data_IF_776775816511
#
_entry.id   IF_776775816511
#
_cell.length_a   1.000
_cell.length_b   1.000
_cell.length_c   1.000
_cell.angle_alpha   90.00
_cell.angle_beta   90.00
_cell.angle_gamma   90.00
#
_symmetry.space_group_name_H-M   'P 1'
#
loop_
_entity.id
_entity.type
_entity.pdbx_description
1 polymer ?
#
# COMPACT_ATOMS: atom_id res chain seq x y z
N UNK A 1 -44.83 44.35 13.40
CA UNK A 1 -44.37 44.11 12.14
C UNK A 1 -42.93 43.51 11.65
N UNK A 2 -42.13 43.95 12.29
CA UNK A 2 -40.72 43.95 12.53
C UNK A 2 -40.08 42.29 12.99
N UNK A 3 -41.03 41.54 13.63
CA UNK A 3 -40.25 40.77 14.36
C UNK A 3 -40.45 39.21 13.54
N UNK A 4 -41.66 39.57 12.59
CA UNK A 4 -42.05 38.31 11.75
C UNK A 4 -40.80 38.25 10.29
N UNK A 5 -40.51 39.91 9.89
CA UNK A 5 -39.53 39.64 9.09
C UNK A 5 -38.41 39.38 9.30
N UNK A 6 -37.81 39.51 10.37
CA UNK A 6 -36.43 38.78 11.15
C UNK A 6 -36.90 37.05 11.14
N UNK A 7 -37.79 36.75 11.85
CA UNK A 7 -38.07 34.96 11.87
C UNK A 7 -37.74 34.37 10.08
N UNK A 8 -38.83 35.28 9.53
CA UNK A 8 -38.64 34.79 7.96
C UNK A 8 -37.12 35.02 7.15
N UNK A 9 -36.42 35.53 7.44
CA UNK A 9 -35.24 35.81 6.88
C UNK A 9 -34.12 34.75 7.87
N UNK A 10 -34.22 34.50 8.88
CA UNK A 10 -33.39 33.26 9.81
C UNK A 10 -33.84 32.27 9.16
N UNK A 11 -35.22 31.72 9.18
CA UNK A 11 -35.37 30.54 8.40
C UNK A 11 -35.26 30.46 6.96
N UNK A 12 -35.33 31.55 6.21
CA UNK A 12 -34.79 31.07 5.08
C UNK A 12 -33.38 30.69 4.78
N UNK A 13 -32.49 31.75 5.51
CA UNK A 13 -30.93 31.38 5.59
C UNK A 13 -30.51 29.96 6.27
N UNK A 14 -31.25 29.48 7.23
CA UNK A 14 -31.34 27.91 7.81
C UNK A 14 -31.57 27.38 7.09
N UNK A 15 -32.41 27.07 5.77
CA UNK A 15 -32.76 26.90 4.75
C UNK A 15 -32.12 26.72 3.59
N UNK A 16 -31.45 27.54 3.32
CA UNK A 16 -30.19 27.41 2.61
C UNK A 16 -28.90 26.46 2.83
N UNK A 17 -28.84 27.10 4.22
CA UNK A 17 -27.43 26.35 4.91
C UNK A 17 -27.80 25.08 4.98
N UNK A 18 -28.98 24.31 5.24
CA UNK A 18 -29.09 22.95 4.96
C UNK A 18 -29.31 22.35 3.89
N UNK A 19 -29.87 23.63 2.74
CA UNK A 19 -29.93 23.18 1.29
C UNK A 19 -28.35 22.85 0.92
N UNK A 20 -27.52 23.70 1.01
CA UNK A 20 -26.42 23.50 0.72
C UNK A 20 -25.10 22.41 0.97
N UNK A 21 -25.96 22.24 2.56
CA UNK A 21 -24.87 21.21 3.40
C UNK A 21 -25.27 19.83 2.77
N UNK A 22 -26.99 19.70 2.20
CA UNK A 22 -27.10 18.21 1.71
C UNK A 22 -27.16 17.97 0.53
N UNK A 23 -27.15 19.19 -0.54
CA UNK A 23 -26.35 18.83 -1.81
C UNK A 23 -24.90 18.59 -1.72
N UNK A 24 -24.21 18.82 -0.96
CA UNK A 24 -22.67 18.50 -1.02
C UNK A 24 -22.90 16.92 -0.36
N UNK A 25 -23.08 16.26 1.07
CA UNK A 25 -23.42 15.31 1.02
C UNK A 25 -23.73 14.23 0.29
N UNK A 26 -25.01 14.32 -0.73
CA UNK A 26 -25.06 13.96 -1.92
C UNK A 26 -24.18 13.52 -2.92
N UNK A 27 -23.60 14.91 -2.84
CA UNK A 27 -22.75 14.75 -4.05
C UNK A 27 -21.68 14.18 -3.72
N UNK A 28 -20.67 13.68 -2.50
CA UNK A 28 -19.87 13.40 -2.18
C UNK A 28 -20.13 11.86 -1.65
N UNK A 29 -21.44 11.44 -1.10
CA UNK A 29 -21.60 10.08 -0.92
C UNK A 29 -21.25 9.39 -1.83
N UNK A 30 -21.32 9.28 -3.46
CA UNK A 30 -21.31 8.26 -3.98
C UNK A 30 -19.85 8.16 -4.59
N UNK A 31 -19.26 8.88 -4.22
CA UNK A 31 -17.72 8.78 -4.26
C UNK A 31 -16.82 7.87 -3.19
N UNK A 32 -17.74 8.90 -2.01
CA UNK A 32 -16.93 7.88 -0.74
C UNK A 32 -17.37 6.80 -0.40
N UNK A 33 -18.24 6.16 -0.95
CA UNK A 33 -18.65 5.00 -1.16
C UNK A 33 -17.85 3.74 -2.02
N UNK A 34 -17.65 4.19 -3.21
CA UNK A 34 -16.49 3.62 -4.19
C UNK A 34 -15.57 3.29 -3.86
N UNK A 35 -14.87 4.54 -3.10
CA UNK A 35 -13.73 4.48 -2.49
C UNK A 35 -12.98 3.75 -1.35
N UNK A 36 -14.19 3.56 -0.51
CA UNK A 36 -14.65 2.69 0.83
C UNK A 36 -14.59 1.08 0.55
N UNK A 37 -15.06 0.91 -0.71
CA UNK A 37 -15.43 0.09 -1.14
C UNK A 37 -14.09 -0.72 -1.93
N UNK A 38 -13.41 -0.04 -2.65
CA UNK A 38 -11.61 -0.13 -2.95
C UNK A 38 -11.09 -0.19 -2.10
N UNK A 39 -11.50 0.24 -1.00
CA UNK A 39 -10.13 0.37 0.15
C UNK A 39 -10.36 -0.89 0.93
N UNK A 40 -11.45 -0.98 1.28
CA UNK A 40 -11.91 -2.49 2.38
C UNK A 40 -11.46 -3.49 1.17
N UNK A 41 -11.48 -3.79 0.15
CA UNK A 41 -11.32 -4.68 -0.91
C UNK A 41 -9.40 -4.65 -0.98
N UNK A 42 -8.49 -4.08 -1.40
CA UNK A 42 -7.48 -3.60 -0.93
C UNK A 42 -7.15 -4.20 0.68
N UNK A 43 -7.63 -3.84 1.32
CA UNK A 43 -7.23 -4.54 2.75
C UNK A 43 -7.34 -6.41 2.79
N UNK A 44 -8.53 -6.33 2.73
CA UNK A 44 -8.96 -7.91 2.59
C UNK A 44 -7.27 -8.62 1.56
N UNK A 45 -7.23 -7.98 0.48
CA UNK A 45 -6.43 -8.88 -0.23
C UNK A 45 -4.86 -8.80 0.39
N UNK A 46 -4.49 -7.60 1.13
CA UNK A 46 -3.41 -7.48 1.73
C UNK A 46 -3.17 -7.84 2.72
N UNK A 47 -4.14 -8.07 3.43
CA UNK A 47 -4.47 -9.06 4.96
C UNK A 47 -4.24 -10.64 4.47
N UNK A 48 -4.69 -10.77 3.81
CA UNK A 48 -4.71 -12.42 3.22
C UNK A 48 -3.11 -13.17 2.93
N UNK A 49 -2.82 -12.07 2.17
CA UNK A 49 -1.52 -12.58 1.46
C UNK A 49 -0.29 -11.95 2.93
N UNK A 50 -0.50 -10.85 3.60
CA UNK A 50 0.60 -10.57 4.72
C UNK A 50 0.66 -11.61 5.91
N UNK A 51 -0.55 -12.13 6.62
CA UNK A 51 -0.38 -13.09 7.49
C UNK A 51 0.03 -14.36 7.13
N UNK A 52 -0.06 -14.73 6.24
CA UNK A 52 0.27 -16.48 6.17
C UNK A 52 1.53 -16.21 5.00
N UNK A 53 1.72 -15.85 3.97
CA UNK A 53 2.96 -15.82 3.31
C UNK A 53 4.18 -15.07 3.25
N UNK A 54 4.27 -13.96 3.86
CA UNK A 54 5.24 -13.36 3.87
C UNK A 54 5.68 -13.56 5.40
N UNK A 55 4.82 -13.92 6.56
CA UNK A 55 5.33 -14.62 7.80
C UNK A 55 5.83 -16.01 7.35
N UNK A 56 5.98 -16.94 6.41
CA UNK A 56 6.69 -18.03 6.20
C UNK A 56 7.93 -17.93 5.38
N UNK A 57 7.62 -16.79 4.55
CA UNK A 57 8.90 -16.36 3.81
C UNK A 57 9.59 -15.76 4.36
N UNK A 58 9.83 -14.94 5.28
CA UNK A 58 10.74 -14.58 6.36
C UNK A 58 10.88 -15.64 7.50
N UNK A 59 10.28 -16.66 7.90
CA UNK A 59 10.82 -17.75 8.65
C UNK A 59 11.48 -18.40 7.58
N UNK A 60 11.58 -18.92 6.76
CA UNK A 60 12.22 -19.87 5.65
C UNK A 60 13.86 -19.23 5.52
N UNK A 61 13.51 -17.58 5.63
CA UNK A 61 14.67 -17.32 5.01
C UNK A 61 15.32 -16.69 6.65
N UNK A 62 14.46 -17.13 7.74
CA UNK A 62 15.85 -16.78 9.00
C UNK A 62 16.15 -17.73 9.74
N UNK A 63 15.71 -19.05 9.24
CA UNK A 63 16.07 -20.39 9.28
C UNK A 63 17.18 -20.97 8.05
N UNK A 64 17.70 -19.76 7.49
CA UNK A 64 18.66 -20.30 6.43
C UNK A 64 18.28 -21.16 5.24
N UNK A 65 16.80 -21.38 4.80
CA UNK A 65 15.99 -21.89 4.30
C UNK A 65 16.20 -21.22 3.03
N UNK A 66 16.20 -22.20 1.82
CA UNK A 66 15.50 -21.49 0.15
C UNK A 66 13.94 -21.17 0.59
N UNK A 67 13.67 -19.73 -0.37
CA UNK A 67 12.22 -19.52 -0.01
C UNK A 67 11.65 -20.25 -1.32
N UNK A 68 10.02 -20.64 -0.67
CA UNK A 68 9.82 -20.97 -1.71
C UNK A 68 9.05 -20.38 -3.17
N UNK A 69 9.10 -20.78 -4.53
CA UNK A 69 8.36 -20.45 -5.36
C UNK A 69 6.85 -19.92 -5.21
N UNK A 70 6.28 -20.12 -4.76
CA UNK A 70 4.57 -20.40 -4.28
C UNK A 70 4.76 -18.51 -4.08
N UNK A 71 5.96 -18.20 -2.60
CA UNK A 71 5.77 -17.02 -1.91
C UNK A 71 6.38 -15.73 -3.12
N UNK A 72 7.05 -16.21 -3.81
CA UNK A 72 7.26 -15.63 -5.61
C UNK A 72 5.87 -15.06 -6.36
N UNK A 73 4.93 -15.96 -6.46
CA UNK A 73 4.00 -15.62 -7.38
C UNK A 73 3.03 -14.93 -6.40
N UNK A 74 3.23 -15.25 -5.41
CA UNK A 74 1.76 -14.36 -4.59
C UNK A 74 2.11 -12.54 -4.69
N UNK A 75 3.24 -12.59 -4.84
CA UNK A 75 4.42 -11.16 -4.74
C UNK A 75 3.36 -10.79 -6.28
N UNK A 76 3.91 -11.68 -7.01
CA UNK A 76 3.65 -11.11 -8.69
C UNK A 76 2.01 -10.74 -8.97
N UNK A 77 0.78 -12.11 -8.27
CA UNK A 77 -0.08 -12.06 -8.71
C UNK A 77 -0.51 -10.41 -7.51
N UNK A 78 -0.13 -9.98 -6.46
CA UNK A 78 -0.65 -9.23 -5.72
C UNK A 78 -0.31 -7.70 -6.83
N UNK A 79 1.13 -7.66 -7.63
CA UNK A 79 0.96 -6.81 -8.48
C UNK A 79 0.34 -6.83 -9.48
N UNK A 80 -0.22 -7.82 -10.26
CA UNK A 80 -1.00 -7.92 -11.16
C UNK A 80 -2.51 -7.49 -10.90
N UNK A 81 -2.75 -8.03 -9.38
CA UNK A 81 -4.13 -7.15 -9.09
C UNK A 81 -4.02 -5.68 -8.89
N UNK A 82 -3.10 -5.11 -8.23
CA UNK A 82 -2.74 -3.90 -7.86
C UNK A 82 -3.38 -2.71 -9.15
N UNK A 83 -2.13 -3.20 -10.27
CA UNK A 83 -1.77 -2.23 -11.59
C UNK A 83 -2.82 -2.02 -12.27
N UNK A 84 -4.17 -2.80 -12.48
CA UNK A 84 -5.05 -2.30 -13.44
C UNK A 84 -5.85 -1.23 -12.24
N UNK A 85 -5.72 -0.63 -10.97
CA UNK A 85 -6.25 -0.08 -10.25
C UNK A 85 -5.86 0.99 -9.13
N UNK A 86 -3.93 1.51 -9.81
CA UNK A 86 -4.03 2.18 -9.58
C UNK A 86 -4.11 3.97 -9.31
N UNK A 87 -4.81 4.11 -10.28
CA UNK A 87 -5.44 5.32 -10.62
C UNK A 87 -6.86 5.78 -10.11
N UNK A 88 -7.14 4.47 -9.30
CA UNK A 88 -8.82 4.59 -9.09
C UNK A 88 -8.68 4.62 -7.24
N UNK A 89 -7.94 5.05 -6.92
CA UNK A 89 -7.50 5.40 -5.67
C UNK A 89 -7.20 6.86 -5.18
N UNK A 90 -8.21 7.29 -4.08
CA UNK A 90 -7.64 8.80 -3.84
C UNK A 90 -6.48 8.65 -2.43
N UNK A 91 -6.57 7.87 -1.63
CA UNK A 91 -5.94 7.19 -0.38
C UNK A 91 -6.10 5.93 -0.33
N UNK A 92 -4.64 5.28 -0.62
CA UNK A 92 -3.42 5.90 -0.89
C UNK A 92 -3.49 6.38 -2.50
N UNK A 93 -2.66 7.24 -2.70
CA UNK A 93 -2.36 8.04 -3.88
C UNK A 93 -1.77 6.88 -4.55
N UNK A 94 -2.26 7.76 -6.10
CA UNK A 94 -1.63 6.41 -6.87
C UNK A 94 -0.47 6.45 -7.12
N UNK A 95 0.42 7.57 -7.03
CA UNK A 95 1.62 7.55 -6.33
C UNK A 95 2.44 6.95 -5.46
N UNK A 96 1.58 7.05 -4.26
CA UNK A 96 1.74 5.80 -3.31
C UNK A 96 2.33 4.01 -3.52
N UNK A 97 0.58 3.88 -3.98
CA UNK A 97 0.81 2.44 -4.73
C UNK A 97 1.58 2.13 -5.78
N UNK A 98 2.10 3.03 -6.97
CA UNK A 98 2.97 2.99 -7.61
C UNK A 98 4.28 2.41 -6.88
N UNK A 99 4.93 3.45 -5.91
CA UNK A 99 5.94 2.88 -5.12
C UNK A 99 5.69 1.80 -4.13
N UNK A 100 4.31 1.35 -3.87
CA UNK A 100 4.69 -0.05 -3.28
C UNK A 100 4.58 -0.79 -4.05
N UNK A 101 3.90 -0.53 -5.03
CA UNK A 101 4.58 -1.94 -6.29
C UNK A 101 5.80 -1.64 -6.59
N UNK A 102 6.73 -0.88 -6.45
CA UNK A 102 8.01 -0.43 -7.25
C UNK A 102 8.53 -1.42 -6.20
N UNK A 103 8.46 -1.83 -4.28
CA UNK A 103 8.95 -1.95 -3.73
C UNK A 103 8.87 -3.74 -3.47
N UNK A 104 7.57 -4.11 -4.55
CA UNK A 104 7.40 -5.44 -4.59
C UNK A 104 8.28 -5.75 -5.16
N UNK A 105 8.25 -5.33 -6.58
CA UNK A 105 8.99 -5.81 -7.84
C UNK A 105 10.65 -5.76 -7.58
N UNK A 106 11.33 -4.91 -6.40
CA UNK A 106 12.53 -4.91 -6.00
C UNK A 106 12.98 -6.33 -5.14
N UNK A 107 11.81 -6.78 -4.40
CA UNK A 107 11.49 -7.85 -3.55
C UNK A 107 11.78 -9.06 -4.59
N UNK A 108 10.56 -9.11 -5.74
CA UNK A 108 10.96 -10.31 -7.15
C UNK A 108 11.41 -10.10 -7.67
N UNK A 109 12.36 -9.22 -7.33
CA UNK A 109 13.99 -9.32 -8.34
C UNK A 109 15.02 -9.95 -7.88
N UNK A 110 15.42 -9.70 -6.26
CA UNK A 110 15.97 -10.41 -5.33
C UNK A 110 15.57 -11.73 -5.03
N UNK A 111 14.38 -12.28 -5.01
CA UNK A 111 13.56 -13.69 -4.96
C UNK A 111 14.42 -14.26 -6.38
N UNK A 112 14.35 -13.68 -7.65
CA UNK A 112 15.01 -14.47 -8.55
C UNK A 112 16.65 -14.59 -8.75
N UNK A 113 17.35 -13.41 -7.76
CA UNK A 113 18.75 -13.94 -7.78
C UNK A 113 19.00 -14.90 -6.68
N UNK A 114 18.21 -15.15 -5.88
CA UNK A 114 19.02 -16.17 -4.70
C UNK A 114 17.88 -17.63 -5.09
N UNK A 115 17.56 -17.85 -5.80
CA UNK A 115 16.73 -18.81 -7.17
C UNK A 115 17.60 -18.93 -7.87
N UNK A 116 18.65 -18.25 -8.58
CA UNK A 116 19.64 -18.82 -9.82
C UNK A 116 20.43 -19.97 -8.97
N UNK A 117 21.13 -20.63 -10.11
CA UNK A 117 22.30 -21.28 -9.70
C UNK A 117 23.53 -20.63 -9.59
N UNK A 118 24.46 -20.85 -8.37
CA UNK A 118 25.29 -19.91 -8.24
C UNK A 118 26.05 -19.59 -9.27
N UNK A 119 26.47 -18.70 -9.33
CA UNK A 119 27.34 -18.55 -10.49
C UNK A 119 29.08 -18.78 -9.93
N UNK A 120 29.16 -18.91 -9.44
CA UNK A 120 30.12 -18.96 -8.09
C UNK A 120 30.79 -20.11 -7.31
N UNK A 121 31.88 -20.75 -7.02
CA UNK A 121 31.88 -21.71 -6.43
C UNK A 121 32.15 -21.36 -4.61
N UNK A 122 32.41 -20.15 -4.30
CA UNK A 122 32.23 -20.11 -2.99
C UNK A 122 31.00 -19.26 -2.13
N UNK A 123 29.80 -19.77 -3.13
CA UNK A 123 28.53 -20.18 -2.82
C UNK A 123 27.86 -20.90 -2.24
N UNK A 124 28.93 -22.62 -2.51
CA UNK A 124 28.51 -23.96 -2.32
C UNK A 124 28.62 -24.23 -0.67
N UNK A 125 29.40 -23.05 -0.06
CA UNK A 125 30.06 -23.32 1.27
C UNK A 125 29.65 -22.89 2.40
N UNK A 126 28.75 -21.82 2.47
CA UNK A 126 27.96 -21.01 3.00
C UNK A 126 26.33 -20.46 1.95
N UNK A 127 26.26 -20.94 1.08
CA UNK A 127 24.80 -20.58 0.80
C UNK A 127 25.12 -19.48 0.09
N UNK A 128 24.36 -18.32 -0.65
CA UNK A 128 24.26 -17.10 -0.99
C UNK A 128 23.85 -16.42 0.53
N UNK A 129 24.21 -16.20 1.15
CA UNK A 129 24.21 -15.28 2.42
C UNK A 129 23.63 -13.98 2.33
N UNK A 130 24.23 -13.43 1.51
CA UNK A 130 24.34 -11.67 1.06
C UNK A 130 23.32 -11.72 0.27
N UNK A 131 22.92 -12.48 -0.54
CA UNK A 131 21.64 -12.30 -1.44
C UNK A 131 20.04 -12.56 -0.37
N UNK A 132 20.08 -13.77 0.47
CA UNK A 132 18.89 -14.04 1.38
C UNK A 132 19.12 -12.92 2.11
N UNK A 133 20.60 -12.60 3.00
CA UNK A 133 19.57 -11.26 4.25
C UNK A 133 19.45 -10.08 2.89
N UNK A 134 19.86 -9.77 2.11
CA UNK A 134 19.30 -8.42 1.18
C UNK A 134 17.66 -8.93 0.77
N UNK A 135 17.15 -10.24 0.14
CA UNK A 135 15.89 -10.79 0.18
C UNK A 135 14.98 -10.38 1.40
N UNK A 136 15.47 -10.73 2.93
CA UNK A 136 15.16 -10.68 3.97
C UNK A 136 14.75 -9.39 4.29
N UNK A 137 15.58 -8.27 3.68
CA UNK A 137 15.76 -6.71 4.13
C UNK A 137 13.95 -6.10 3.25
N UNK A 138 14.31 -6.66 1.44
CA UNK A 138 13.38 -6.40 1.13
C UNK A 138 11.87 -6.93 1.01
N UNK A 139 11.98 -8.08 2.21
CA UNK A 139 10.74 -8.48 2.51
C UNK A 139 9.84 -7.96 3.80
N UNK A 140 10.64 -7.53 4.86
CA UNK A 140 10.29 -6.74 5.67
C UNK A 140 10.36 -5.37 5.57
N UNK A 141 10.87 -4.89 3.85
CA UNK A 141 10.23 -3.51 3.59
C UNK A 141 8.80 -3.59 3.26
N UNK A 142 8.61 -4.86 2.27
CA UNK A 142 6.97 -4.90 2.07
C UNK A 142 5.96 -5.14 2.80
N UNK A 143 6.70 -5.67 3.89
CA UNK A 143 5.80 -6.62 5.16
C UNK A 143 5.54 -4.87 6.11
N UNK A 144 6.51 -4.12 5.98
CA UNK A 144 5.99 -2.84 6.55
C UNK A 144 5.36 -1.82 6.10
N UNK A 145 5.47 -1.56 4.71
CA UNK A 145 4.57 -1.07 3.92
C UNK A 145 3.24 -1.63 3.47
N UNK A 146 2.82 -2.40 3.75
CA UNK A 146 1.61 -3.60 3.45
C UNK A 146 1.24 -2.74 4.87
N UNK A 147 1.62 -3.20 5.92
CA UNK A 147 1.40 -3.02 7.18
C UNK A 147 0.61 -1.35 7.46
N UNK A 148 1.16 -0.31 6.59
CA UNK A 148 1.06 1.40 6.82
C UNK A 148 -0.03 0.84 5.71
N UNK A 149 -0.22 0.26 5.09
CA UNK A 149 -1.59 0.22 3.96
C UNK A 149 -2.76 -0.42 5.05
N UNK A 150 -2.55 -1.39 5.26
CA UNK A 150 -4.14 -2.02 5.94
C UNK A 150 -4.20 -0.94 7.42
N UNK A 151 -3.07 -0.43 8.40
CA UNK A 151 -3.59 0.15 9.44
C UNK A 151 -3.70 1.47 9.07
N UNK A 152 -3.36 2.04 7.76
CA UNK A 152 -4.18 3.28 7.28
C UNK A 152 -5.84 3.43 6.88
N UNK A 153 -5.88 2.49 6.40
CA UNK A 153 -7.37 2.25 6.01
C UNK A 153 -8.15 1.51 6.79
N UNK A 154 -7.49 1.20 7.98
CA UNK A 154 -8.66 0.52 9.57
C UNK A 154 -8.85 2.02 10.22
N UNK A 155 -8.08 2.90 9.91
CA UNK A 155 -7.73 4.03 10.62
C UNK A 155 -9.54 5.10 9.88
N UNK A 156 -9.20 4.82 8.72
CA UNK A 156 -9.88 5.47 7.77
C UNK A 156 -11.37 5.01 8.21
N UNK A 157 -11.39 3.64 8.18
CA UNK A 157 -13.12 3.25 8.50
C UNK A 157 -13.08 3.50 10.15
N UNK A 158 -12.54 3.42 10.71
CA UNK A 158 -12.51 3.91 12.20
C UNK A 158 -12.87 5.66 12.32
N UNK A 159 -12.59 6.13 11.45
CA UNK A 159 -12.44 7.60 11.89
C UNK A 159 -13.22 8.18 10.56
N UNK A 160 -14.16 8.69 9.72
CA UNK A 160 -14.28 9.91 8.84
C UNK A 160 -13.29 10.49 8.45
N UNK A 161 -11.84 10.81 8.09
CA UNK A 161 -11.26 11.19 7.79
C UNK A 161 -11.43 12.31 6.68
N UNK A 162 -11.26 13.78 6.19
CA UNK A 162 -10.75 14.47 5.19
C UNK A 162 -9.91 13.81 4.59
N UNK A 163 -9.59 14.15 3.06
CA UNK A 163 -8.66 13.49 2.11
C UNK A 163 -7.35 13.79 2.56
N UNK A 164 -7.39 15.03 2.57
CA UNK A 164 -5.94 15.31 3.46
C UNK A 164 -4.71 14.69 4.32
N UNK A 165 -6.10 14.33 5.33
CA UNK A 165 -5.85 13.73 6.43
C UNK A 165 -5.54 12.15 5.89
N UNK A 166 -6.06 11.48 5.41
CA UNK A 166 -6.00 10.31 4.63
C UNK A 166 -4.74 10.01 3.86
N UNK A 167 -4.38 11.12 3.14
CA UNK A 167 -3.15 10.70 2.27
C UNK A 167 -2.29 11.12 3.22
N UNK A 168 -2.21 11.71 3.96
CA UNK A 168 -0.96 11.56 5.38
C UNK A 168 -0.85 10.47 6.42
N UNK A 169 -2.21 9.64 5.96
CA UNK A 169 -1.40 8.21 6.97
C UNK A 169 -0.30 7.03 6.53
N UNK A 170 -0.75 7.59 4.79
CA UNK A 170 0.48 6.56 3.98
C UNK A 170 1.14 7.44 3.62
N UNK A 171 2.51 8.24 4.34
CA UNK A 171 3.30 9.04 4.42
C UNK A 171 4.84 8.32 4.42
N UNK A 172 4.71 7.12 4.86
CA UNK A 172 5.56 6.13 5.19
C UNK A 172 6.11 5.49 3.89
N UNK A 173 4.90 5.36 2.67
CA UNK A 173 5.50 5.06 1.32
C UNK A 173 6.44 6.34 0.86
N UNK A 174 5.52 7.64 0.64
CA UNK A 174 6.06 8.55 0.26
C UNK A 174 7.96 8.95 0.38
N UNK A 175 8.11 8.41 1.83
CA UNK A 175 9.77 8.55 1.62
C UNK A 175 10.08 7.44 1.21
N UNK A 176 9.68 6.33 0.98
CA UNK A 176 10.16 5.32 -0.21
C UNK A 176 10.24 5.62 -1.43
N UNK A 177 9.60 6.41 -1.98
CA UNK A 177 10.00 7.20 -3.49
C UNK A 177 11.20 8.26 -3.36
N UNK A 178 11.68 8.39 -2.40
CA UNK A 178 12.84 9.51 -2.18
C UNK A 178 14.19 8.58 -2.36
N UNK A 179 13.85 7.13 -2.25
CA UNK A 179 15.23 6.21 -2.47
C UNK A 179 15.00 6.44 -3.39
N UNK A 180 16.68 7.10 -4.30
CA UNK A 180 16.86 6.54 -5.15
C UNK A 180 17.17 4.76 -5.41
N UNK A 181 17.14 4.39 -6.39
CA UNK A 181 16.81 2.93 -7.06
C UNK A 181 19.27 2.54 -6.37
N UNK A 182 18.69 1.65 -5.56
CA UNK A 182 20.56 1.29 -5.31
C UNK A 182 21.21 1.08 -6.54
N UNK A 183 22.56 2.11 -6.90
CA UNK A 183 23.09 2.05 -7.98
C UNK A 183 23.24 0.54 -8.21
N UNK A 184 22.79 -0.46 -9.60
CA UNK A 184 22.84 -1.29 -10.28
C UNK A 184 24.25 -1.32 -10.17
N UNK A 185 25.26 -2.42 -9.66
CA UNK A 185 26.67 -2.56 -9.59
C UNK A 185 27.12 -3.02 -10.86
N UNK A 186 27.62 -2.10 -11.56
CA UNK A 186 28.37 -2.05 -13.11
C UNK A 186 29.12 -3.43 -12.91
N UNK A 187 29.15 -4.38 -13.80
CA UNK A 187 30.26 -5.25 -13.65
C UNK A 187 30.69 -4.73 -14.33
N UNK A 188 32.24 -4.50 -13.90
CA UNK A 188 33.55 -3.97 -14.87
C UNK A 188 33.92 -5.59 -15.33
N UNK A 189 34.66 -6.12 -16.60
CA UNK A 189 35.24 -6.44 -17.05
C UNK A 189 36.89 -7.18 -16.49
#
# INVERSE_FOLDING_TARGET
>A
MWIFTVIATASGLGGLALGIRNYWLLRYKPVHERQTQLQTNLKKTLRLVNQHHFRVAVQQLEANQMPSQGGKEQLENLMEMLRPHVNDYIAPTPEQIAAYIATVQAAVVEWNNVLQPPGSDHIFVDGDADGRARLLAQLKRVYNDTNCIVDGITTIEKKPLGTRKQQKLFKALDANQSQPALPSQVVMK
#
